data_IF_589981189200
#
_entry.id   IF_589981189200
#
_cell.length_a   1.000
_cell.length_b   1.000
_cell.length_c   1.000
_cell.angle_alpha   90.00
_cell.angle_beta   90.00
_cell.angle_gamma   90.00
#
_symmetry.space_group_name_H-M   'P 1'
#
loop_
_entity.id
_entity.type
_entity.pdbx_description
1 polymer ?
#
# COMPACT_ATOMS: atom_id res chain seq x y z
N UNK A 1 -11.28 1.36 -45.17
CA UNK A 1 -10.51 2.01 -44.51
C UNK A 1 -11.70 2.96 -43.73
N UNK A 2 -12.09 2.58 -42.28
CA UNK A 2 -12.79 3.91 -41.72
C UNK A 2 -11.71 4.85 -41.64
N UNK A 3 -12.16 6.21 -41.95
CA UNK A 3 -11.60 7.37 -41.62
C UNK A 3 -10.80 7.75 -39.89
N UNK A 4 -9.88 7.98 -40.01
CA UNK A 4 -9.73 8.81 -38.33
C UNK A 4 -10.38 10.11 -38.16
N UNK A 5 -11.61 9.68 -37.29
CA UNK A 5 -11.80 11.08 -36.46
C UNK A 5 -10.79 11.21 -35.38
N UNK A 6 -10.19 12.50 -35.58
CA UNK A 6 -9.34 13.20 -34.59
C UNK A 6 -10.14 13.78 -33.88
N UNK A 7 -9.98 13.33 -32.56
CA UNK A 7 -10.50 14.35 -31.09
C UNK A 7 -10.12 15.55 -30.97
N UNK A 8 -10.76 16.47 -30.54
CA UNK A 8 -10.48 18.05 -30.56
C UNK A 8 -8.88 18.34 -29.70
N UNK A 9 -8.15 17.43 -29.34
CA UNK A 9 -6.90 17.71 -28.81
C UNK A 9 -5.85 17.13 -29.23
N UNK A 10 -5.75 16.29 -30.21
CA UNK A 10 -4.70 15.60 -30.63
C UNK A 10 -4.38 14.64 -31.08
N UNK A 11 -5.36 13.68 -29.49
CA UNK A 11 -5.10 12.36 -29.39
C UNK A 11 -5.59 11.08 -30.21
N UNK A 12 -5.27 9.99 -30.73
CA UNK A 12 -5.81 9.06 -31.10
C UNK A 12 -6.34 8.60 -30.50
N UNK A 13 -8.45 8.48 -30.92
CA UNK A 13 -9.22 7.35 -30.03
C UNK A 13 -9.21 6.19 -30.83
N UNK A 14 -8.73 5.44 -29.46
CA UNK A 14 -8.67 3.90 -30.32
C UNK A 14 -10.33 3.50 -30.20
N UNK A 15 -10.70 3.15 -31.38
CA UNK A 15 -12.15 2.90 -31.79
C UNK A 15 -12.44 2.05 -31.79
N UNK A 16 -12.76 0.98 -30.50
CA UNK A 16 -12.96 -0.51 -30.29
C UNK A 16 -14.45 -0.97 -30.97
N UNK A 17 -14.87 -0.14 -31.83
CA UNK A 17 -16.11 -0.16 -32.10
C UNK A 17 -16.15 0.57 -33.48
N UNK A 18 -17.78 0.00 -35.02
CA UNK A 18 -17.79 0.87 -35.79
C UNK A 18 -18.87 0.88 -34.96
N UNK A 19 -19.88 2.28 -35.01
CA UNK A 19 -21.18 2.76 -35.29
C UNK A 19 -22.10 1.91 -35.58
N UNK A 20 -23.59 1.88 -34.96
CA UNK A 20 -24.40 1.21 -35.54
C UNK A 20 -25.76 1.60 -36.74
N UNK A 21 -25.54 1.58 -37.97
CA UNK A 21 -25.76 1.59 -38.95
C UNK A 21 -27.07 0.99 -39.21
N UNK A 22 -28.11 1.72 -39.91
CA UNK A 22 -29.88 0.91 -40.25
C UNK A 22 -29.73 0.84 -41.64
N UNK A 23 -29.46 -0.57 -42.37
CA UNK A 23 -29.33 -1.32 -43.74
C UNK A 23 -30.73 -1.33 -44.24
N UNK A 24 -31.15 -0.61 -45.12
CA UNK A 24 -32.04 -0.94 -45.97
C UNK A 24 -31.89 -1.66 -46.79
N UNK A 25 -32.84 -2.79 -47.19
CA UNK A 25 -32.71 -4.05 -48.29
C UNK A 25 -34.31 -4.67 -48.38
N UNK A 26 -34.34 -5.83 -48.70
CA UNK A 26 -34.90 -6.71 -48.74
C UNK A 26 -35.57 -6.99 -47.11
N UNK A 27 -34.83 -7.11 -46.52
CA UNK A 27 -34.93 -6.96 -44.88
C UNK A 27 -34.18 -5.81 -44.57
N UNK A 28 -34.32 -5.35 -43.37
CA UNK A 28 -34.21 -4.03 -42.54
C UNK A 28 -33.07 -4.49 -41.34
N UNK A 29 -32.39 -4.17 -41.23
CA UNK A 29 -31.08 -4.89 -40.43
C UNK A 29 -30.59 -3.90 -39.78
N UNK A 30 -29.83 -3.53 -39.03
CA UNK A 30 -28.66 -2.57 -37.86
C UNK A 30 -27.48 -3.70 -38.29
N UNK A 31 -26.70 -3.00 -38.67
CA UNK A 31 -25.32 -3.36 -38.80
C UNK A 31 -24.25 -2.74 -37.61
N UNK A 32 -23.48 -3.60 -36.92
CA UNK A 32 -22.56 -2.21 -35.95
C UNK A 32 -21.28 -3.10 -36.42
N UNK A 33 -20.00 -3.11 -35.57
CA UNK A 33 -18.93 -3.90 -35.17
C UNK A 33 -18.81 -3.27 -33.93
N UNK A 34 -17.85 -4.64 -32.93
CA UNK A 34 -17.55 -4.31 -32.25
C UNK A 34 -16.01 -5.58 -31.75
N UNK A 35 -15.37 -4.99 -31.30
CA UNK A 35 -14.00 -5.69 -31.02
C UNK A 35 -14.38 -7.47 -30.19
N UNK A 36 -14.23 -8.45 -30.63
CA UNK A 36 -14.69 -9.38 -29.86
C UNK A 36 -13.39 -9.54 -28.74
N UNK A 37 -13.42 -9.51 -28.22
CA UNK A 37 -11.87 -9.67 -26.85
C UNK A 37 -11.07 -11.13 -27.15
N UNK A 38 -12.35 -12.03 -27.61
CA UNK A 38 -11.28 -13.66 -27.83
C UNK A 38 -10.37 -13.44 -29.01
N UNK A 39 -11.35 -12.81 -29.81
CA UNK A 39 -10.41 -12.79 -31.25
C UNK A 39 -9.14 -11.46 -31.51
N UNK A 40 -9.47 -10.84 -30.61
CA UNK A 40 -8.82 -9.24 -30.31
C UNK A 40 -9.05 -8.35 -31.98
N UNK A 41 -10.13 -9.10 -32.76
CA UNK A 41 -10.87 -8.42 -33.91
C UNK A 41 -12.14 -7.36 -33.99
N UNK A 42 -12.37 -6.65 -35.13
CA UNK A 42 -13.49 -5.89 -34.91
C UNK A 42 -14.70 -7.52 -35.60
N UNK A 43 -15.44 -7.87 -34.88
CA UNK A 43 -16.58 -8.57 -35.45
C UNK A 43 -18.08 -8.04 -35.78
N UNK A 44 -18.31 -8.30 -36.82
CA UNK A 44 -19.89 -7.95 -37.28
C UNK A 44 -20.84 -8.30 -36.80
N UNK A 45 -21.99 -7.56 -36.33
CA UNK A 45 -23.13 -7.57 -35.31
C UNK A 45 -24.10 -7.47 -36.05
N UNK A 46 -25.15 -7.95 -36.34
CA UNK A 46 -26.35 -7.79 -37.40
C UNK A 46 -27.75 -7.99 -36.17
N UNK A 47 -28.71 -7.17 -36.15
CA UNK A 47 -29.97 -7.27 -35.70
C UNK A 47 -30.89 -6.81 -36.76
N UNK A 48 -32.12 -7.81 -36.99
CA UNK A 48 -33.14 -7.90 -37.77
C UNK A 48 -33.79 -7.28 -37.08
N UNK A 49 -35.11 -6.37 -37.70
CA UNK A 49 -35.87 -5.14 -37.56
C UNK A 49 -37.17 -5.74 -38.59
N UNK A 50 -37.42 -7.18 -38.17
CA UNK A 50 -38.70 -7.18 -39.38
C UNK A 50 -39.92 -8.12 -38.65
N UNK A 51 -40.18 -7.73 -37.39
CA UNK A 51 -41.07 -7.88 -36.57
C UNK A 51 -42.41 -7.07 -37.04
N UNK A 52 -41.84 -5.16 -37.48
CA UNK A 52 -42.69 -4.40 -37.48
C UNK A 52 -42.96 -4.54 -38.88
N UNK A 53 -44.20 -4.64 -39.42
CA UNK A 53 -45.04 -4.99 -40.71
C UNK A 53 -44.63 -3.76 -41.45
N UNK A 54 -45.41 -2.57 -41.24
CA UNK A 54 -45.12 -1.35 -41.62
C UNK A 54 -43.84 -0.46 -41.85
N UNK A 55 -43.44 -0.23 -43.05
CA UNK A 55 -42.54 0.02 -43.48
C UNK A 55 -42.08 1.80 -42.96
N UNK A 56 -42.80 2.05 -42.51
CA UNK A 56 -42.50 3.71 -41.62
C UNK A 56 -42.09 3.68 -40.17
N UNK A 57 -42.88 2.74 -39.53
CA UNK A 57 -42.90 1.96 -38.31
C UNK A 57 -41.45 1.60 -37.87
N UNK A 58 -41.17 0.46 -38.96
CA UNK A 58 -39.99 -0.12 -38.64
C UNK A 58 -38.11 0.75 -38.82
N UNK A 59 -38.78 1.88 -39.59
CA UNK A 59 -37.88 2.92 -39.50
C UNK A 59 -37.45 3.24 -38.66
N UNK A 60 -38.89 3.75 -37.74
CA UNK A 60 -38.40 4.51 -37.08
C UNK A 60 -37.41 3.77 -35.65
N UNK A 61 -38.28 2.57 -35.52
CA UNK A 61 -37.94 1.28 -34.40
C UNK A 61 -36.88 0.89 -35.06
N UNK A 62 -36.04 1.11 -36.23
CA UNK A 62 -34.49 0.40 -36.33
C UNK A 62 -33.56 1.66 -36.13
N UNK A 63 -34.35 2.67 -36.54
CA UNK A 63 -33.12 4.21 -35.66
C UNK A 63 -33.53 4.06 -34.06
N UNK A 64 -34.59 3.85 -33.36
CA UNK A 64 -34.16 3.65 -32.30
C UNK A 64 -33.58 2.95 -31.48
N UNK A 65 -33.24 1.72 -32.03
CA UNK A 65 -32.33 0.68 -31.51
C UNK A 65 -31.22 1.26 -31.92
N UNK A 66 -30.67 1.52 -33.11
CA UNK A 66 -29.28 1.83 -33.48
C UNK A 66 -29.01 3.21 -32.76
N UNK A 67 -29.61 4.02 -32.23
CA UNK A 67 -29.68 5.31 -31.04
C UNK A 67 -28.58 4.69 -29.85
N UNK A 68 -29.57 3.66 -29.35
CA UNK A 68 -29.69 3.23 -27.88
C UNK A 68 -28.04 2.32 -28.41
N UNK A 69 -28.21 1.48 -29.45
CA UNK A 69 -26.76 0.87 -28.96
C UNK A 69 -25.55 1.56 -29.30
N UNK A 70 -26.09 2.43 -29.98
CA UNK A 70 -25.03 4.05 -30.14
C UNK A 70 -24.30 4.70 -28.97
N UNK A 71 -25.60 4.63 -28.39
CA UNK A 71 -25.19 4.98 -26.78
C UNK A 71 -24.46 4.16 -25.57
N UNK A 72 -24.99 2.53 -25.93
CA UNK A 72 -24.43 1.74 -25.51
C UNK A 72 -22.68 1.37 -25.35
N UNK A 73 -22.36 1.17 -26.65
CA UNK A 73 -21.57 1.18 -27.51
C UNK A 73 -20.18 2.74 -27.08
N UNK A 74 -20.28 3.86 -26.92
CA UNK A 74 -20.13 4.88 -26.44
C UNK A 74 -20.25 4.99 -24.68
N UNK A 75 -20.72 4.29 -24.22
CA UNK A 75 -20.61 3.95 -23.05
C UNK A 75 -19.59 2.55 -22.44
N UNK A 76 -19.07 1.69 -23.03
CA UNK A 76 -18.50 1.04 -23.18
C UNK A 76 -19.11 -0.30 -23.15
N UNK A 77 -20.13 -0.46 -23.50
CA UNK A 77 -20.79 -2.03 -23.49
C UNK A 77 -20.14 -2.66 -24.96
N UNK A 78 -20.40 -3.84 -24.87
CA UNK A 78 -19.90 -5.38 -25.72
C UNK A 78 -20.48 -5.80 -25.90
N UNK A 79 -20.89 -6.21 -27.03
CA UNK A 79 -21.93 -7.24 -27.59
C UNK A 79 -21.54 -8.69 -27.63
N UNK A 80 -20.44 -8.78 -27.36
CA UNK A 80 -19.42 -10.49 -27.38
C UNK A 80 -18.80 -10.47 -26.00
N UNK A 81 -18.58 -9.46 -24.73
CA UNK A 81 -18.55 -9.77 -23.12
C UNK A 81 -20.72 -10.22 -22.70
N UNK A 82 -21.64 -9.32 -23.32
CA UNK A 82 -22.91 -9.92 -22.38
C UNK A 82 -23.24 -11.37 -23.02
N UNK A 83 -22.22 -12.53 -23.97
CA UNK A 83 -22.65 -13.78 -23.90
C UNK A 83 -21.89 -14.45 -22.64
N UNK A 84 -20.59 -14.05 -21.54
CA UNK A 84 -19.55 -14.56 -21.44
C UNK A 84 -20.10 -14.63 -19.77
N UNK A 85 -21.16 -14.37 -19.29
CA UNK A 85 -21.53 -13.99 -17.84
C UNK A 85 -22.09 -12.52 -17.50
N UNK A 86 -23.70 -12.23 -16.00
CA UNK A 86 -23.72 -11.10 -15.73
C UNK A 86 -22.42 -10.62 -15.04
N UNK A 87 -21.57 -11.75 -14.30
CA UNK A 87 -20.13 -10.94 -13.61
C UNK A 87 -18.95 -10.31 -14.58
N UNK A 88 -19.07 -10.60 -16.15
CA UNK A 88 -17.72 -9.77 -16.66
C UNK A 88 -18.36 -8.12 -17.46
N UNK A 89 -19.73 -8.03 -16.84
CA UNK A 89 -19.56 -6.34 -16.88
C UNK A 89 -19.82 -5.81 -15.40
N UNK A 90 -19.16 -5.97 -14.77
CA UNK A 90 -18.51 -5.28 -13.58
C UNK A 90 -17.76 -3.96 -14.26
N UNK A 91 -18.41 -3.05 -13.87
CA UNK A 91 -17.51 -1.76 -14.18
C UNK A 91 -15.93 -1.37 -13.38
N UNK A 92 -14.82 -1.61 -14.18
CA UNK A 92 -14.03 -1.60 -13.28
C UNK A 92 -13.33 -0.89 -12.10
N UNK A 93 -14.31 0.52 -11.90
CA UNK A 93 -14.24 1.29 -11.00
C UNK A 93 -15.19 0.91 -9.76
N UNK A 94 -16.56 0.05 -10.35
CA UNK A 94 -16.84 -0.77 -8.87
C UNK A 94 -16.28 -1.70 -8.49
N UNK A 95 -15.80 -2.72 -9.42
CA UNK A 95 -14.94 -3.55 -8.87
C UNK A 95 -13.81 -3.10 -8.41
N UNK A 96 -13.25 -2.28 -8.45
CA UNK A 96 -12.01 -1.25 -7.24
C UNK A 96 -12.45 -1.12 -6.04
N UNK A 97 -13.70 -0.49 -6.40
CA UNK A 97 -14.38 -0.50 -4.99
C UNK A 97 -15.10 -1.00 -4.26
N UNK A 98 -15.71 -2.37 -5.06
CA UNK A 98 -15.72 -3.40 -3.61
C UNK A 98 -14.55 -4.48 -3.30
N UNK A 99 -13.43 -3.67 -3.99
CA UNK A 99 -12.42 -4.87 -3.62
C UNK A 99 -11.86 -4.14 -2.27
N UNK A 100 -12.14 -2.86 -2.10
CA UNK A 100 -11.58 -2.49 -1.49
C UNK A 100 -12.50 -2.19 0.21
N UNK A 101 -13.75 -2.46 -0.64
CA UNK A 101 -15.01 -2.69 0.64
C UNK A 101 -14.04 -4.06 1.65
N UNK A 102 -14.36 -4.98 0.58
CA UNK A 102 -14.21 -6.08 0.94
C UNK A 102 -12.78 -6.07 2.02
N UNK A 103 -12.00 -5.57 1.49
CA UNK A 103 -10.47 -5.79 2.57
C UNK A 103 -10.59 -4.52 3.53
N UNK A 104 -11.66 -3.94 3.94
CA UNK A 104 -11.87 -3.46 4.61
C UNK A 104 -12.53 -4.68 5.98
N UNK A 105 -12.69 -5.48 5.81
CA UNK A 105 -12.89 -6.24 6.93
C UNK A 105 -11.88 -7.56 7.12
N UNK A 106 -11.23 -7.73 5.98
CA UNK A 106 -9.88 -8.13 6.71
C UNK A 106 -8.30 -7.51 7.32
N UNK A 107 -8.49 -6.38 6.83
CA UNK A 107 -7.03 -5.51 7.03
C UNK A 107 -7.26 -4.54 7.68
N UNK A 108 -6.42 -4.15 8.68
CA UNK A 108 -5.82 -3.51 9.36
C UNK A 108 -6.04 -1.94 9.02
N UNK A 109 -6.22 -0.95 10.30
CA UNK A 109 -7.08 0.59 9.72
C UNK A 109 -5.80 0.98 8.65
N UNK A 110 -4.03 0.52 9.03
CA UNK A 110 -3.57 1.52 8.35
C UNK A 110 -3.22 1.11 6.54
N UNK A 111 -3.47 -0.58 6.86
CA UNK A 111 -3.20 -1.21 5.77
C UNK A 111 -4.27 -0.82 5.19
N UNK A 112 -5.53 -0.78 5.26
CA UNK A 112 -6.44 -0.64 4.15
C UNK A 112 -6.64 1.16 4.00
N UNK A 113 -5.75 1.69 4.84
CA UNK A 113 -5.61 3.35 4.50
C UNK A 113 -4.85 3.55 2.76
N UNK A 114 -3.88 2.47 3.15
CA UNK A 114 -3.44 2.47 2.00
C UNK A 114 -3.52 1.96 0.68
N UNK A 115 -4.61 1.06 1.02
CA UNK A 115 -4.87 0.59 -0.10
C UNK A 115 -6.05 1.84 -0.83
N UNK A 116 -7.15 1.92 -0.21
CA UNK A 116 -7.91 3.47 -0.22
C UNK A 116 -6.90 4.29 -1.44
N UNK A 117 -5.78 4.75 -0.56
CA UNK A 117 -4.56 5.71 -1.43
C UNK A 117 -4.48 5.49 -2.43
N UNK A 118 -4.12 4.02 -2.74
CA UNK A 118 -3.67 3.63 -4.19
C UNK A 118 -5.31 3.18 -5.23
N UNK A 119 -5.77 2.47 -5.00
CA UNK A 119 -7.60 2.54 -5.50
C UNK A 119 -7.86 4.10 -5.92
N UNK A 120 -7.94 4.92 -5.07
CA UNK A 120 -8.16 6.49 -5.38
C UNK A 120 -7.28 6.67 -6.23
N UNK A 121 -6.31 6.82 -6.75
CA UNK A 121 -4.77 7.06 -7.49
C UNK A 121 -5.28 6.35 -8.91
N UNK A 122 -5.38 5.02 -8.46
CA UNK A 122 -5.62 3.94 -9.86
C UNK A 122 -7.47 4.71 -10.81
N UNK A 123 -8.29 4.75 -9.74
CA UNK A 123 -9.40 5.54 -10.07
C UNK A 123 -9.78 6.45 -10.77
N UNK A 124 -8.78 7.43 -10.20
CA UNK A 124 -8.81 8.58 -10.66
C UNK A 124 -7.74 8.94 -11.91
N UNK A 125 -6.99 8.20 -12.10
CA UNK A 125 -5.86 7.92 -13.76
C UNK A 125 -6.99 7.17 -14.72
N UNK A 126 -7.97 6.49 -14.35
CA UNK A 126 -9.11 6.29 -15.75
C UNK A 126 -10.11 7.00 -15.17
N UNK A 127 -10.71 7.91 -14.91
CA UNK A 127 -11.26 9.21 -15.11
C UNK A 127 -10.47 10.19 -15.85
N UNK A 128 -9.41 10.54 -15.14
CA UNK A 128 -8.41 11.00 -16.60
C UNK A 128 -8.14 11.37 -17.59
N UNK A 129 -8.23 9.52 -17.90
CA UNK A 129 -7.80 9.14 -19.40
C UNK A 129 -9.53 8.84 -20.09
N UNK A 130 -10.21 8.75 -19.52
CA UNK A 130 -11.78 8.67 -19.92
C UNK A 130 -12.08 6.77 -19.61
N UNK A 131 -11.56 5.72 -19.35
CA UNK A 131 -11.87 4.39 -18.85
C UNK A 131 -12.69 4.46 -17.80
N UNK A 132 -13.57 5.48 -17.41
CA UNK A 132 -14.45 5.21 -16.15
C UNK A 132 -15.26 4.57 -16.04
N UNK A 133 -15.59 3.90 -17.47
CA UNK A 133 -16.75 3.69 -18.13
C UNK A 133 -16.33 2.02 -18.52
N UNK A 134 -15.48 2.07 -18.21
CA UNK A 134 -14.55 0.43 -19.45
C UNK A 134 -14.95 -0.35 -18.30
N UNK A 135 -15.39 -1.29 -18.40
CA UNK A 135 -15.62 -3.22 -17.63
C UNK A 135 -14.43 -3.34 -17.29
N UNK A 136 -14.26 -4.46 -16.17
CA UNK A 136 -12.73 -4.56 -16.03
C UNK A 136 -12.57 -5.98 -17.08
N UNK A 137 -13.01 -6.70 -17.63
CA UNK A 137 -12.57 -7.61 -18.16
C UNK A 137 -11.75 -7.01 -19.29
N UNK A 138 -12.30 -5.98 -20.08
CA UNK A 138 -11.64 -4.94 -21.09
C UNK A 138 -9.90 -4.26 -20.67
N UNK A 139 -10.19 -4.47 -19.27
CA UNK A 139 -8.57 -3.73 -18.80
C UNK A 139 -7.15 -4.92 -19.53
N UNK A 140 -7.01 -4.82 -20.30
CA UNK A 140 -5.66 -5.25 -20.78
C UNK A 140 -4.48 -4.39 -20.35
N UNK A 141 -2.99 -5.59 -20.52
CA UNK A 141 -1.64 -5.38 -20.06
C UNK A 141 -1.61 -4.16 -20.65
N UNK A 142 -1.73 -3.76 -22.16
CA UNK A 142 -1.69 -2.01 -22.69
C UNK A 142 -2.02 -1.34 -21.78
N UNK A 143 -3.28 -1.36 -21.16
CA UNK A 143 -3.87 -0.55 -20.44
C UNK A 143 -2.89 -0.54 -19.28
N UNK A 144 -2.90 -1.38 -18.39
CA UNK A 144 -2.12 -1.68 -17.37
C UNK A 144 -0.25 -1.06 -17.28
N UNK A 145 -0.02 -1.36 -19.05
CA UNK A 145 1.92 -0.32 -18.91
C UNK A 145 1.49 0.54 -18.91
N UNK A 146 0.45 1.46 -19.82
CA UNK A 146 0.17 2.88 -19.78
C UNK A 146 0.06 3.48 -18.32
N UNK A 147 -0.77 2.71 -17.28
CA UNK A 147 -0.96 2.90 -16.17
C UNK A 147 0.34 3.28 -15.27
N UNK A 148 1.63 2.10 -15.40
CA UNK A 148 2.43 2.08 -14.86
C UNK A 148 3.74 3.02 -15.56
N UNK A 149 3.23 3.35 -16.50
CA UNK A 149 4.42 4.16 -17.26
C UNK A 149 4.33 5.77 -17.23
N UNK A 150 2.69 5.95 -17.08
CA UNK A 150 2.31 7.63 -16.09
C UNK A 150 2.56 7.80 -14.67
N UNK A 151 3.24 6.44 -13.90
CA UNK A 151 3.85 6.56 -12.69
C UNK A 151 5.07 6.66 -12.85
N UNK A 152 5.59 5.98 -13.26
CA UNK A 152 7.40 6.66 -13.51
C UNK A 152 7.79 7.39 -14.98
N UNK A 153 6.71 8.22 -15.39
CA UNK A 153 7.13 9.58 -15.28
C UNK A 153 6.75 10.41 -14.62
N UNK A 154 6.24 10.33 -13.05
CA UNK A 154 6.34 11.46 -12.08
C UNK A 154 7.31 11.25 -11.22
N UNK A 155 8.12 12.43 -11.33
CA UNK A 155 9.32 12.38 -10.45
C UNK A 155 9.46 12.36 -9.26
N UNK A 156 8.12 12.48 -8.66
CA UNK A 156 7.49 12.37 -6.99
C UNK A 156 7.51 10.82 -6.83
N UNK A 157 7.57 10.13 -7.45
CA UNK A 157 7.10 8.35 -7.38
C UNK A 157 8.48 7.64 -7.63
N UNK A 158 9.44 7.57 -6.44
CA UNK A 158 10.44 6.85 -6.33
C UNK A 158 9.90 5.01 -6.41
N UNK A 159 11.30 4.10 -6.72
CA UNK A 159 11.39 2.69 -7.04
C UNK A 159 10.28 2.01 -6.24
N UNK A 160 10.65 2.28 -5.01
CA UNK A 160 9.45 1.64 -3.25
C UNK A 160 8.15 1.78 -3.89
N UNK A 161 7.60 3.24 -4.08
CA UNK A 161 6.33 3.87 -4.20
C UNK A 161 5.94 3.19 -5.48
N UNK A 162 6.72 3.19 -6.74
CA UNK A 162 6.05 2.72 -8.10
C UNK A 162 5.94 0.92 -7.55
N UNK A 163 6.58 0.49 -7.03
CA UNK A 163 6.32 -1.33 -6.57
C UNK A 163 5.18 -1.40 -5.82
N UNK A 164 5.25 -0.48 -4.63
CA UNK A 164 3.89 -0.68 -4.38
C UNK A 164 2.42 -0.76 -5.18
N UNK A 165 2.79 0.32 -6.05
CA UNK A 165 1.25 0.48 -6.82
C UNK A 165 1.15 -0.81 -7.75
N UNK A 166 2.57 -0.86 -8.03
CA UNK A 166 2.78 -2.49 -9.35
C UNK A 166 2.08 -4.07 -7.92
N UNK A 167 2.15 -3.75 -6.95
CA UNK A 167 1.72 -4.88 -6.15
C UNK A 167 0.25 -4.82 -5.79
N UNK A 168 0.06 -4.06 -5.42
CA UNK A 168 -1.46 -3.54 -5.09
C UNK A 168 -2.23 -3.60 -6.34
N UNK A 169 -1.88 -3.37 -7.42
CA UNK A 169 -2.64 -4.02 -8.54
C UNK A 169 -2.67 -5.76 -9.32
N UNK A 170 -1.71 -5.82 -8.61
CA UNK A 170 -1.48 -7.35 -9.04
C UNK A 170 -2.37 -7.66 -7.80
N UNK A 171 -2.69 -7.18 -6.62
CA UNK A 171 -3.25 -7.77 -5.54
C UNK A 171 -5.23 -7.53 -6.42
N UNK A 172 -5.23 -6.77 -6.94
CA UNK A 172 -6.30 -6.61 -7.02
C UNK A 172 -7.38 -7.48 -8.23
N UNK A 173 -6.17 -7.05 -9.07
CA UNK A 173 -6.81 -8.15 -10.42
C UNK A 173 -6.67 -9.41 -10.19
N UNK A 174 -5.95 -10.14 -9.48
CA UNK A 174 -5.76 -11.84 -9.03
C UNK A 174 -7.11 -11.44 -8.33
N UNK A 175 -7.75 -11.29 -7.47
CA UNK A 175 -9.17 -10.44 -6.96
C UNK A 175 -10.21 -10.96 -7.94
N UNK A 176 -10.00 -9.89 -9.21
CA UNK A 176 -11.02 -9.87 -10.32
C UNK A 176 -10.73 -11.21 -11.27
N UNK A 177 -9.91 -11.82 -10.98
CA UNK A 177 -9.71 -13.12 -11.61
C UNK A 177 -10.39 -14.17 -11.43
N UNK A 178 -10.44 -14.63 -9.63
CA UNK A 178 -10.95 -15.34 -8.66
C UNK A 178 -12.48 -14.94 -8.63
N UNK A 179 -12.95 -13.60 -8.73
CA UNK A 179 -14.35 -13.25 -8.94
C UNK A 179 -14.78 -13.58 -10.39
N UNK A 180 -14.17 -13.82 -11.51
CA UNK A 180 -14.47 -13.83 -12.90
C UNK A 180 -14.79 -12.34 -13.79
N UNK A 181 -14.13 -11.23 -13.34
CA UNK A 181 -14.43 -9.86 -13.46
C UNK A 181 -13.43 -9.72 -14.56
N UNK A 182 -12.61 -10.19 -14.70
CA UNK A 182 -10.89 -10.29 -15.69
C UNK A 182 -10.93 -11.32 -15.84
N UNK A 183 -10.79 -11.96 -16.95
CA UNK A 183 -10.25 -13.26 -17.34
C UNK A 183 -8.63 -13.70 -17.37
N UNK A 184 -7.85 -12.60 -17.07
CA UNK A 184 -6.41 -12.59 -16.64
C UNK A 184 -5.95 -11.62 -15.94
N UNK A 185 -4.86 -11.38 -15.07
CA UNK A 185 -4.19 -10.31 -14.64
C UNK A 185 -3.33 -9.56 -15.34
N UNK A 186 -3.70 -8.47 -16.12
CA UNK A 186 -3.07 -7.45 -17.23
C UNK A 186 -1.45 -7.00 -16.21
N UNK A 187 -1.28 -6.93 -15.27
CA UNK A 187 0.04 -6.72 -13.81
C UNK A 187 1.33 -7.85 -13.87
N UNK A 188 0.62 -9.36 -14.09
CA UNK A 188 1.13 -10.34 -13.70
C UNK A 188 2.92 -9.95 -14.65
N UNK A 189 2.86 -9.71 -15.66
CA UNK A 189 4.47 -10.05 -15.93
C UNK A 189 5.21 -8.63 -16.02
N UNK A 190 4.31 -7.80 -15.67
CA UNK A 190 5.04 -6.15 -15.32
C UNK A 190 6.39 -6.59 -14.13
N UNK A 191 7.23 -5.91 -14.89
CA UNK A 191 8.98 -5.70 -14.11
C UNK A 191 8.81 -4.88 -13.29
N UNK A 192 9.08 -4.91 -11.69
CA UNK A 192 8.98 -4.16 -10.65
C UNK A 192 10.41 -3.09 -10.57
N UNK A 193 10.61 -2.12 -10.42
CA UNK A 193 11.74 -1.42 -10.40
C UNK A 193 12.84 -1.40 -9.63
N UNK A 194 14.07 -1.85 -9.41
CA UNK A 194 14.90 -2.36 -8.75
C UNK A 194 15.12 -0.77 -7.72
N UNK A 195 15.04 -1.30 -6.45
CA UNK A 195 15.04 -0.41 -5.31
C UNK A 195 16.24 -0.63 -5.17
N UNK A 196 17.31 0.38 -4.47
CA UNK A 196 18.45 0.52 -3.78
C UNK A 196 18.23 0.39 -2.26
N UNK A 197 18.56 -0.80 -1.90
CA UNK A 197 18.36 -0.92 -0.40
C UNK A 197 18.96 0.16 0.74
N UNK A 198 18.78 0.84 0.98
CA UNK A 198 19.07 2.04 2.06
C UNK A 198 19.67 1.45 3.38
N UNK A 199 20.97 1.63 3.61
CA UNK A 199 21.41 0.92 4.64
C UNK A 199 21.18 1.58 5.76
N UNK A 200 20.72 0.93 6.69
CA UNK A 200 19.90 1.27 8.05
C UNK A 200 21.30 1.98 8.68
N UNK A 201 20.92 3.35 9.28
CA UNK A 201 22.43 4.01 9.54
C UNK A 201 21.61 4.58 11.36
N UNK A 202 22.73 3.75 12.13
CA UNK A 202 23.33 4.11 13.48
C UNK A 202 23.28 5.54 13.91
N UNK A 203 22.30 5.87 14.53
CA UNK A 203 22.71 7.59 14.97
C UNK A 203 24.12 7.45 15.29
N UNK A 204 25.35 8.15 15.09
CA UNK A 204 26.68 8.94 15.58
C UNK A 204 26.17 9.04 16.95
N UNK A 205 27.93 8.84 18.02
CA UNK A 205 27.83 9.10 19.56
C UNK A 205 27.46 10.78 19.60
N UNK A 206 28.14 11.47 18.91
CA UNK A 206 27.54 12.78 18.74
C UNK A 206 26.39 13.29 18.68
N UNK A 207 25.33 13.01 17.73
CA UNK A 207 24.25 12.77 17.66
C UNK A 207 23.62 12.50 19.11
N UNK A 208 23.52 11.49 19.59
CA UNK A 208 23.28 11.03 20.51
C UNK A 208 23.96 11.47 22.11
N UNK A 209 24.57 11.97 21.87
CA UNK A 209 24.78 12.98 22.95
C UNK A 209 24.18 14.60 22.90
N UNK A 210 24.40 15.22 21.95
CA UNK A 210 22.91 16.19 21.35
C UNK A 210 21.79 16.03 21.83
N UNK A 211 21.20 14.51 21.67
CA UNK A 211 19.86 14.42 21.87
C UNK A 211 19.47 14.72 23.41
N UNK A 212 20.71 13.56 24.24
CA UNK A 212 20.17 13.88 25.60
C UNK A 212 20.15 14.66 26.18
N UNK A 213 21.44 15.90 25.53
CA UNK A 213 21.80 17.14 26.23
C UNK A 213 20.17 18.39 25.78
N UNK A 214 19.64 18.00 24.59
CA UNK A 214 18.49 18.50 24.26
C UNK A 214 17.22 18.37 25.37
N UNK A 215 17.05 16.75 25.64
CA UNK A 215 16.09 16.68 26.50
C UNK A 215 15.79 16.54 28.09
N UNK A 216 17.39 16.97 28.39
CA UNK A 216 17.79 17.50 30.15
C UNK A 216 17.69 19.35 30.35
N UNK A 217 18.03 19.33 28.72
CA UNK A 217 17.90 21.06 28.63
C UNK A 217 16.27 21.51 28.55
N UNK A 218 15.25 21.07 28.13
CA UNK A 218 14.59 21.12 27.86
C UNK A 218 13.20 20.47 29.20
N UNK A 219 13.44 19.48 30.00
CA UNK A 219 13.14 18.74 30.78
C UNK A 219 11.97 17.50 30.12
N UNK A 220 12.01 17.34 29.31
CA UNK A 220 11.48 16.06 28.47
C UNK A 220 11.32 15.02 28.84
N UNK A 221 11.36 14.60 30.39
CA UNK A 221 11.30 13.27 30.82
C UNK A 221 10.78 12.45 30.02
N UNK A 222 9.30 12.42 29.77
CA UNK A 222 8.39 11.52 29.30
C UNK A 222 8.28 11.11 27.97
N UNK A 223 9.43 12.32 27.11
CA UNK A 223 9.84 12.09 26.22
C UNK A 223 10.84 11.30 25.89
N UNK A 224 11.69 11.65 26.56
CA UNK A 224 13.12 10.32 26.85
C UNK A 224 13.20 9.06 27.05
N UNK A 225 11.62 8.64 27.87
CA UNK A 225 11.19 7.13 28.28
C UNK A 225 10.69 6.56 26.88
N UNK A 226 10.26 7.24 26.14
CA UNK A 226 9.58 7.20 24.76
C UNK A 226 10.88 6.60 23.79
N UNK A 227 11.74 7.50 23.86
CA UNK A 227 13.11 7.30 23.34
C UNK A 227 13.61 6.11 23.67
N UNK A 228 14.01 6.18 25.05
CA UNK A 228 14.93 5.28 25.04
C UNK A 228 13.80 3.65 25.29
N UNK A 229 12.21 3.08 25.03
CA UNK A 229 11.95 2.50 24.76
C UNK A 229 12.09 1.65 23.51
N UNK A 230 11.94 2.72 22.77
CA UNK A 230 12.41 2.34 21.28
C UNK A 230 14.05 1.77 21.07
N UNK A 231 14.96 2.32 22.00
CA UNK A 231 16.33 2.37 21.54
C UNK A 231 16.89 1.06 22.20
N UNK A 232 16.59 0.62 23.40
CA UNK A 232 16.57 -0.11 24.44
C UNK A 232 15.74 -1.48 24.54
N UNK A 233 14.54 -1.22 24.29
CA UNK A 233 13.27 -2.23 23.96
C UNK A 233 13.41 -2.69 22.84
N UNK A 234 13.76 -2.12 21.86
CA UNK A 234 12.94 -2.29 20.59
C UNK A 234 11.83 -2.12 20.42
N UNK A 235 10.92 -1.12 20.80
CA UNK A 235 9.71 -1.65 20.67
C UNK A 235 9.20 0.04 19.79
N UNK A 236 8.43 -0.64 18.70
CA UNK A 236 8.08 0.20 17.58
C UNK A 236 6.81 1.14 17.94
N UNK A 237 7.64 2.72 17.67
CA UNK A 237 6.94 3.79 18.08
C UNK A 237 5.37 3.80 18.33
N UNK A 238 4.30 2.95 17.14
CA UNK A 238 3.16 2.67 16.99
C UNK A 238 2.57 2.09 17.96
N UNK A 239 3.82 0.95 18.48
CA UNK A 239 3.52 -0.08 19.79
C UNK A 239 3.68 1.03 21.26
N UNK A 240 4.67 1.62 21.46
CA UNK A 240 4.91 2.07 22.29
C UNK A 240 3.26 3.53 23.42
N UNK A 241 3.24 3.90 21.65
CA UNK A 241 1.95 4.98 22.17
C UNK A 241 0.45 4.15 22.40
N UNK A 242 0.44 3.03 21.79
CA UNK A 242 -0.86 2.17 22.50
C UNK A 242 -0.60 1.43 23.61
N UNK A 243 0.70 1.35 24.55
CA UNK A 243 0.53 0.45 25.94
C UNK A 243 -0.18 1.17 26.56
N UNK A 244 -0.80 0.50 27.25
CA UNK A 244 -1.38 0.95 28.45
C UNK A 244 -1.01 0.14 30.05
N UNK A 245 -0.96 0.88 31.07
CA UNK A 245 -0.75 0.45 32.30
C UNK A 245 -0.91 -0.75 33.10
N UNK A 246 -1.96 -0.93 32.16
CA UNK A 246 -2.80 -3.04 32.87
C UNK A 246 -1.56 -3.93 31.65
N UNK A 247 -0.80 -3.18 30.74
CA UNK A 247 0.23 -4.08 30.28
C UNK A 247 1.77 -3.66 30.73
N UNK A 248 1.76 -3.35 31.52
CA UNK A 248 3.10 -3.10 32.60
C UNK A 248 2.88 -4.24 33.84
N UNK A 249 4.18 -5.43 34.08
CA UNK A 249 3.97 -5.51 35.15
C UNK A 249 5.44 -5.26 36.68
N UNK A 250 5.14 -4.45 37.31
CA UNK A 250 6.10 -4.13 38.38
C UNK A 250 6.88 -5.08 39.15
N UNK A 251 6.14 -6.04 39.61
CA UNK A 251 6.44 -7.26 39.91
C UNK A 251 7.73 -7.95 39.19
N UNK A 252 7.43 -8.23 38.09
CA UNK A 252 8.85 -8.74 37.15
C UNK A 252 9.38 -8.27 35.93
N UNK A 253 9.11 -6.88 36.29
CA UNK A 253 9.98 -5.49 35.33
C UNK A 253 9.42 -5.24 33.93
N UNK A 254 8.35 -6.20 33.85
CA UNK A 254 7.83 -6.26 31.81
C UNK A 254 7.07 -5.61 31.53
N UNK A 255 7.06 -5.60 30.66
CA UNK A 255 5.96 -4.72 29.22
C UNK A 255 5.62 -6.25 28.36
N UNK A 256 3.81 -6.38 28.44
CA UNK A 256 3.81 -7.21 27.91
C UNK A 256 3.22 -6.41 26.32
N UNK A 257 3.63 -6.71 25.21
CA UNK A 257 3.09 -5.80 24.01
C UNK A 257 2.15 -6.87 23.40
N UNK A 258 0.75 -6.14 23.19
CA UNK A 258 -0.20 -7.56 23.39
C UNK A 258 -0.87 -7.74 21.99
N UNK A 259 -0.97 -9.05 21.08
CA UNK A 259 -0.85 -9.25 19.85
C UNK A 259 -1.55 -8.46 19.06
N UNK A 260 -2.65 -7.40 19.66
CA UNK A 260 -3.79 -6.77 19.06
C UNK A 260 -2.83 -5.43 18.02
N UNK A 261 -1.59 -5.34 19.54
CA UNK A 261 -1.04 -3.93 19.37
C UNK A 261 0.47 -4.23 18.27
N UNK A 262 0.67 -5.43 18.83
CA UNK A 262 2.21 -5.48 18.06
C UNK A 262 1.97 -5.72 16.33
N UNK A 263 3.11 -5.00 15.83
CA UNK A 263 2.43 -5.14 14.36
C UNK A 263 2.96 -7.01 13.69
N UNK A 264 3.16 -7.58 13.94
CA UNK A 264 3.34 -9.33 13.59
C UNK A 264 2.56 -10.02 14.14
N UNK A 265 1.12 -9.14 14.98
CA UNK A 265 -0.09 -10.67 15.64
C UNK A 265 0.57 -10.98 16.32
N UNK A 266 1.78 -11.36 16.99
CA UNK A 266 1.93 -11.87 18.18
C UNK A 266 2.34 -11.53 19.28
N UNK A 267 1.60 -11.76 20.47
CA UNK A 267 2.36 -11.06 21.88
C UNK A 267 3.65 -11.69 21.71
N UNK A 268 4.53 -10.72 23.08
CA UNK A 268 5.70 -10.25 23.41
C UNK A 268 5.62 -9.65 25.06
N UNK A 269 6.62 -10.37 25.40
CA UNK A 269 7.25 -9.87 26.42
C UNK A 269 8.45 -9.29 26.24
N UNK A 270 8.67 -8.34 27.20
CA UNK A 270 9.48 -6.90 26.94
C UNK A 270 9.99 -6.82 28.38
N UNK A 271 11.47 -7.17 28.93
CA UNK A 271 12.06 -6.43 30.17
C UNK A 271 12.31 -4.93 29.92
N UNK A 272 11.96 -4.02 31.06
CA UNK A 272 12.13 -2.92 31.84
C UNK A 272 13.16 -2.86 31.67
N UNK A 273 14.62 -2.07 31.56
CA UNK A 273 15.85 -2.13 31.85
C UNK A 273 15.55 -1.14 33.15
N UNK A 274 16.75 -1.35 34.17
CA UNK A 274 16.88 -0.66 35.26
C UNK A 274 16.97 0.92 35.39
N UNK A 275 17.42 1.81 34.36
CA UNK A 275 17.38 3.17 34.00
C UNK A 275 15.79 3.76 33.86
N UNK A 276 14.81 2.66 33.33
CA UNK A 276 13.08 3.09 32.82
C UNK A 276 12.36 2.70 34.26
N UNK A 277 12.89 2.01 35.73
CA UNK A 277 11.84 1.46 36.20
C UNK A 277 11.39 2.37 36.95
N UNK A 278 12.04 3.43 37.56
CA UNK A 278 11.75 4.66 38.34
C UNK A 278 10.76 5.59 37.57
N UNK A 279 10.35 5.67 36.31
CA UNK A 279 9.30 6.30 35.64
C UNK A 279 7.98 5.58 35.46
N UNK A 280 8.55 3.64 35.60
CA UNK A 280 7.74 2.87 35.26
C UNK A 280 6.70 2.34 36.78
N UNK A 281 7.42 2.92 37.69
CA UNK A 281 7.14 2.17 39.39
C UNK A 281 5.91 3.55 39.64
N UNK A 282 6.32 4.74 39.09
CA UNK A 282 5.48 6.17 39.19
C UNK A 282 3.72 5.79 38.45
N UNK A 283 3.19 4.46 37.53
CA UNK A 283 2.50 4.05 37.27
C UNK A 283 1.71 3.24 38.17
N UNK A 284 1.97 2.99 39.51
CA UNK A 284 1.61 2.24 40.55
C UNK A 284 0.03 3.49 40.98
N UNK A 285 -0.70 2.33 40.97
CA UNK A 285 -2.08 2.91 41.23
C UNK A 285 -2.84 3.85 40.02
N UNK A 286 -2.15 4.12 39.52
CA UNK A 286 -3.14 4.91 37.98
C UNK A 286 -4.10 3.42 37.53
N UNK A 287 -5.04 3.98 37.00
CA UNK A 287 -6.01 3.39 36.21
C UNK A 287 -6.02 2.23 35.03
N UNK A 288 -5.73 0.97 35.60
CA UNK A 288 -5.10 -0.02 34.30
C UNK A 288 -5.59 0.64 32.62
N UNK A 289 -6.47 0.94 32.48
CA UNK A 289 -6.82 1.34 31.09
C UNK A 289 -6.30 2.87 30.51
N UNK A 290 -5.83 3.17 31.32
CA UNK A 290 -4.80 4.87 30.85
C UNK A 290 -3.77 4.00 30.27
N UNK A 291 -3.39 4.97 28.83
CA UNK A 291 -2.61 5.13 27.97
C UNK A 291 -1.21 5.73 28.41
N UNK A 292 0.12 4.67 28.79
CA UNK A 292 1.43 5.03 29.37
C UNK A 292 1.54 6.27 28.76
N UNK A 293 1.66 6.68 27.67
CA UNK A 293 1.76 7.63 26.92
C UNK A 293 0.50 8.57 25.85
N UNK A 294 -0.16 9.63 27.24
CA UNK A 294 -1.04 10.00 26.42
C UNK A 294 -0.86 11.68 25.99
N UNK A 295 -1.41 12.66 26.39
CA UNK A 295 -0.97 14.31 25.92
C UNK A 295 0.75 14.80 26.76
N UNK A 296 0.89 15.20 26.80
CA UNK A 296 2.73 15.91 26.57
C UNK A 296 2.75 14.44 26.78
N UNK A 297 2.82 13.37 26.76
CA UNK A 297 3.52 11.96 26.77
C UNK A 297 2.97 11.69 28.26
N UNK A 298 2.52 11.74 29.21
CA UNK A 298 1.79 11.29 30.58
C UNK A 298 0.96 10.49 30.20
N UNK A 299 0.65 9.71 31.42
CA UNK A 299 -0.11 8.95 31.59
C UNK A 299 -1.51 9.29 31.35
N UNK A 300 -2.90 8.81 30.65
CA UNK A 300 -3.99 9.19 30.66
C UNK A 300 -4.71 8.69 29.56
N UNK A 301 -6.00 8.61 29.43
CA UNK A 301 -7.43 8.39 28.74
C UNK A 301 -7.15 8.18 27.87
N UNK A 302 -6.77 9.44 26.73
CA UNK A 302 -6.32 9.80 25.34
C UNK A 302 -5.52 9.43 24.32
N UNK A 303 -5.70 8.16 23.32
CA UNK A 303 -4.71 7.88 22.43
C UNK A 303 -4.15 8.73 21.82
N UNK A 304 -2.50 9.20 22.32
CA UNK A 304 -1.97 9.73 21.61
C UNK A 304 -1.76 9.86 19.89
N UNK A 305 -1.86 10.52 18.98
CA UNK A 305 -1.74 9.83 17.62
C UNK A 305 -0.21 9.85 17.46
N UNK A 306 -0.41 8.53 17.02
CA UNK A 306 1.46 7.93 16.46
C UNK A 306 2.22 8.31 15.60
N UNK A 307 1.83 9.58 15.17
CA UNK A 307 2.68 10.06 14.09
C UNK A 307 2.85 11.31 15.07
N UNK A 308 2.43 11.68 16.12
CA UNK A 308 3.46 13.21 16.65
C UNK A 308 4.73 12.71 17.56
N UNK A 309 4.80 10.98 17.59
CA UNK A 309 6.28 10.81 18.09
C UNK A 309 7.38 11.25 16.72
N UNK A 310 7.03 11.34 15.16
CA UNK A 310 7.71 11.65 14.08
C UNK A 310 7.82 13.21 13.77
N UNK A 311 6.83 13.89 14.43
CA UNK A 311 6.98 15.15 14.74
C UNK A 311 7.30 15.82 15.96
N UNK A 312 7.04 15.25 16.98
CA UNK A 312 8.27 15.62 18.06
C UNK A 312 9.92 15.48 17.58
N UNK A 313 10.38 14.47 17.06
CA UNK A 313 11.63 14.51 16.68
C UNK A 313 11.98 14.97 15.34
N UNK A 314 11.13 15.74 14.56
CA UNK A 314 11.35 16.29 13.64
C UNK A 314 11.80 17.56 14.06
N UNK A 315 10.69 18.03 15.07
CA UNK A 315 10.96 19.33 15.44
C UNK A 315 12.63 19.60 16.30
N UNK A 316 12.70 18.46 17.42
CA UNK A 316 14.33 18.16 17.40
C UNK A 316 15.23 18.47 16.91
N UNK A 317 15.07 17.47 15.56
CA UNK A 317 16.27 17.21 15.05
C UNK A 317 16.46 18.93 13.79
N UNK A 318 15.21 19.17 13.57
CA UNK A 318 15.70 20.63 12.72
C UNK A 318 16.07 21.61 13.70
N UNK A 319 15.95 21.86 15.23
CA UNK A 319 16.45 22.50 16.34
C UNK A 319 18.06 22.62 16.32
N UNK A 320 17.96 20.97 16.22
CA UNK A 320 19.77 20.84 16.88
C UNK A 320 20.62 20.03 15.29
N UNK A 321 19.59 20.69 13.99
CA UNK A 321 20.40 20.92 12.93
C UNK A 321 21.10 19.04 12.40
N UNK A 322 20.44 18.31 12.80
CA UNK A 322 21.33 16.88 12.39
C UNK A 322 20.21 16.02 11.04
N UNK A 323 20.95 15.70 10.40
CA UNK A 323 20.92 14.78 8.89
C UNK A 323 19.40 14.43 8.94
N UNK A 324 18.63 15.00 8.37
CA UNK A 324 16.89 14.15 7.71
C UNK A 324 17.04 12.57 7.62
N UNK A 325 18.35 12.10 7.26
CA UNK A 325 18.15 9.97 6.94
C UNK A 325 18.12 9.96 8.91
N UNK A 326 18.58 10.38 9.47
CA UNK A 326 18.17 10.08 10.90
C UNK A 326 16.28 10.50 11.28
N UNK A 327 15.87 9.35 11.63
CA UNK A 327 14.39 9.33 11.60
C UNK A 327 14.15 8.87 13.18
N UNK A 328 12.94 8.86 13.95
CA UNK A 328 13.07 8.14 15.38
C UNK A 328 13.15 6.99 15.08
N UNK A 329 12.92 6.67 14.25
CA UNK A 329 13.09 4.84 14.27
C UNK A 329 14.61 4.26 13.75
N UNK A 330 15.10 5.76 13.75
CA UNK A 330 16.52 5.11 13.58
C UNK A 330 17.52 4.74 15.02
N UNK A 331 16.38 5.22 16.75
CA UNK A 331 17.06 4.70 17.80
C UNK A 331 16.63 3.09 18.02
N UNK A 332 15.59 2.74 17.25
CA UNK A 332 15.96 0.98 17.33
C UNK A 332 16.80 0.73 16.47
N UNK A 333 17.14 0.95 15.49
CA UNK A 333 18.29 1.04 14.63
C UNK A 333 19.94 0.68 14.75
N UNK A 334 19.70 1.80 15.82
CA UNK A 334 21.35 1.95 16.34
C UNK A 334 21.02 1.29 17.60
N UNK A 335 20.61 1.02 18.40
CA UNK A 335 20.01 -0.19 19.60
C UNK A 335 20.64 -1.35 19.05
N UNK A 336 19.73 -1.77 18.45
CA UNK A 336 19.86 -3.44 17.46
C UNK A 336 21.53 -3.14 17.03
N UNK A 337 22.16 -2.00 16.19
CA UNK A 337 23.81 -2.57 15.74
C UNK A 337 24.58 -2.66 16.59
N UNK A 338 24.66 -1.56 17.69
CA UNK A 338 25.61 -1.36 19.15
C UNK A 338 25.00 -2.86 19.76
N UNK A 339 24.03 -3.89 20.14
CA UNK A 339 24.19 -4.93 20.70
C UNK A 339 24.80 -5.71 19.69
N UNK A 340 24.45 -6.12 18.48
CA UNK A 340 25.50 -6.99 17.49
C UNK A 340 27.37 -6.33 17.72
N UNK A 341 27.20 -5.05 17.31
CA UNK A 341 28.76 -4.81 17.88
C UNK A 341 29.25 -5.45 19.36
N UNK A 342 28.32 -5.20 20.25
CA UNK A 342 29.03 -5.85 21.33
C UNK A 342 28.82 -7.14 21.52
N UNK A 343 29.07 -8.17 20.59
CA UNK A 343 28.66 -9.74 20.11
C UNK A 343 27.74 -10.10 20.85
N UNK A 344 26.49 -9.67 21.19
CA UNK A 344 25.09 -10.82 21.47
C UNK A 344 24.88 -11.27 20.08
N UNK A 345 24.24 -12.33 20.34
CA UNK A 345 24.43 -13.32 19.20
C UNK A 345 23.01 -13.14 18.50
N UNK A 346 23.16 -12.86 16.67
CA UNK A 346 21.74 -11.86 16.30
C UNK A 346 20.77 -12.51 15.99
N UNK A 347 21.05 -14.24 16.80
CA UNK A 347 19.58 -15.02 16.94
C UNK A 347 18.87 -14.26 18.39
N UNK A 348 19.71 -13.34 19.08
CA UNK A 348 18.54 -13.11 20.44
C UNK A 348 18.22 -11.48 20.12
N UNK A 349 18.88 -11.05 19.35
CA UNK A 349 18.48 -9.93 18.99
C UNK A 349 17.41 -9.44 17.26
N UNK A 350 17.81 -10.50 16.83
CA UNK A 350 15.97 -10.90 16.52
C UNK A 350 14.93 -11.14 16.76
N UNK A 351 14.82 -12.08 17.83
CA UNK A 351 14.11 -12.21 18.62
C UNK A 351 13.54 -10.60 20.08
N UNK A 352 14.41 -10.24 20.48
CA UNK A 352 14.22 -9.26 21.10
C UNK A 352 13.78 -7.88 19.61
N UNK A 353 14.19 -7.78 18.74
CA UNK A 353 13.67 -6.86 17.84
C UNK A 353 12.67 -7.38 17.66
N UNK A 354 11.89 -8.23 17.48
CA UNK A 354 10.76 -8.76 17.09
C UNK A 354 10.74 -8.88 15.38
N UNK A 355 11.85 -9.30 15.07
CA UNK A 355 12.25 -9.85 13.16
C UNK A 355 11.81 -10.78 13.13
N UNK A 356 11.27 -10.70 11.82
CA UNK A 356 10.75 -11.96 10.86
C UNK A 356 11.75 -12.88 10.54
N UNK A 357 13.20 -12.58 9.96
CA UNK A 357 14.07 -13.25 9.67
C UNK A 357 15.24 -12.88 10.19
N UNK A 358 16.11 -13.31 10.30
CA UNK A 358 18.06 -13.53 10.54
C UNK A 358 18.27 -12.34 10.04
N UNK A 359 17.70 -12.15 8.38
CA UNK A 359 18.59 -11.39 6.82
C UNK A 359 18.05 -9.90 7.75
N UNK A 360 16.59 -9.96 7.96
CA UNK A 360 16.24 -8.24 8.56
C UNK A 360 17.61 -7.93 9.60
N UNK A 361 18.27 -8.57 10.70
CA UNK A 361 19.08 -8.19 11.82
C UNK A 361 20.31 -8.33 11.20
N UNK A 362 20.49 -9.02 10.38
CA UNK A 362 22.36 -9.39 9.26
C UNK A 362 22.36 -8.11 8.66
N UNK A 363 21.40 -7.13 8.29
CA UNK A 363 21.16 -5.64 7.91
C UNK A 363 21.82 -4.93 8.54
N UNK A 364 22.13 -4.89 9.96
CA UNK A 364 22.73 -4.18 11.12
C UNK A 364 24.53 -4.43 11.04
N UNK A 365 24.70 -5.51 10.69
CA UNK A 365 25.71 -6.09 10.72
C UNK A 365 26.77 -5.33 9.97
N UNK A 366 27.61 -4.53 9.85
CA UNK A 366 28.57 -3.36 9.41
C UNK A 366 30.44 -4.30 9.21
N UNK A 367 30.19 -5.27 9.83
CA UNK A 367 31.54 -5.71 10.12
C UNK A 367 31.30 -6.99 8.30
N UNK A 368 32.36 -6.68 7.69
CA UNK A 368 32.69 -7.42 6.94
C UNK A 368 33.62 -9.11 7.31
N UNK A 369 33.22 -10.09 7.05
CA UNK A 369 33.24 -11.25 7.25
C UNK A 369 35.01 -11.74 7.32
N UNK A 370 36.01 -11.01 7.37
CA UNK A 370 37.04 -10.79 6.91
C UNK A 370 37.58 -10.50 8.79
N UNK A 371 36.62 -9.21 9.16
CA UNK A 371 37.02 -9.05 10.42
C UNK A 371 36.53 -9.62 11.43
N UNK A 372 35.53 -10.32 11.39
CA UNK A 372 34.90 -11.26 12.18
C UNK A 372 35.78 -11.89 12.00
N UNK A 373 36.62 -12.86 11.49
CA UNK A 373 37.40 -13.71 11.36
C UNK A 373 38.82 -13.55 12.24
N UNK A 374 38.92 -12.56 11.98
CA UNK A 374 39.81 -11.95 13.03
C UNK A 374 40.00 -12.01 14.39
N UNK A 375 38.45 -11.77 14.91
CA UNK A 375 38.42 -11.88 16.14
C UNK A 375 38.40 -13.46 16.80
N UNK A 376 38.06 -14.26 15.82
CA UNK A 376 37.91 -15.51 16.19
C UNK A 376 39.15 -16.70 15.86
N UNK A 377 40.48 -16.15 15.47
CA UNK A 377 41.61 -16.39 14.98
C UNK A 377 42.02 -16.90 16.56
N UNK A 378 41.55 -16.43 17.74
CA UNK A 378 42.36 -16.67 19.07
C UNK A 378 41.65 -18.30 19.67
N UNK A 379 40.23 -18.89 18.33
CA UNK A 379 39.04 -19.46 19.28
C UNK A 379 39.68 -21.05 18.26
N UNK A 380 40.29 -21.46 17.31
CA UNK A 380 40.68 -21.61 16.31
C UNK A 380 41.90 -22.19 16.44
N UNK A 381 42.51 -22.86 17.75
CA UNK A 381 43.70 -23.83 17.48
C UNK A 381 43.37 -25.34 17.44
N UNK A 382 44.51 -25.26 16.03
CA UNK A 382 44.83 -26.60 16.14
C UNK A 382 45.42 -27.52 16.97
#
# INVERSE_FOLDING_TARGET
>A
MPENQKSPKGGYVYIDYVPAQVCVGKITRIVYYAKNPLSERLERVVVKCNRVRQKAERMRYARSIADNINEKLRRGWNPFVDRMSTEGYTLLVDAVEQFVHEKERELRKDSIRSYRSLAKAFTGWLEAQGYAGSYACMFNEVFARKYMESLAADEDIGARTYNSYLRFQRTLFFWMVERRYATENPFQNLKAKRVDEKQRQALPPEVKEQIHAYVERHGMREWDVVMQLCYRCFIRPKEIMMLRVQDVDLKEWVITIPATVAKNHHERVVAIPGVLRDFFAGLEGLPRTYYIFSTGYRPGRVLKDTRDVGKSWAAMRDELGFDKCYSFYSLKDTGITEMLEAGVPAKLVKELADHHSLEMTERYTHRSAAQKVLEYDDVLKL
#
